data_IF_491614520979
#
_entry.id   IF_491614520979
#
_cell.length_a   1.000
_cell.length_b   1.000
_cell.length_c   1.000
_cell.angle_alpha   90.00
_cell.angle_beta   90.00
_cell.angle_gamma   90.00
#
_symmetry.space_group_name_H-M   'P 1'
#
loop_
_entity.id
_entity.type
_entity.pdbx_description
1 polymer ?
#
# COMPACT_ATOMS: atom_id res chain seq x y z
N UNK A 1 9.93 16.48 -20.21
CA UNK A 1 9.14 15.71 -19.42
C UNK A 1 8.38 14.24 -20.17
N UNK A 2 8.82 13.39 -19.98
CA UNK A 2 8.36 11.83 -20.46
C UNK A 2 7.08 12.47 -20.92
N UNK A 3 6.14 12.10 -21.62
CA UNK A 3 4.74 12.12 -22.51
C UNK A 3 4.38 11.02 -21.70
N UNK A 4 2.92 10.64 -20.96
CA UNK A 4 2.22 9.66 -20.33
C UNK A 4 2.07 8.68 -21.47
N UNK A 5 2.31 8.59 -22.57
CA UNK A 5 1.82 8.26 -23.60
C UNK A 5 3.25 7.06 -24.06
N UNK A 6 4.17 7.61 -23.69
CA UNK A 6 5.54 7.43 -23.73
C UNK A 6 5.86 6.26 -22.82
N UNK A 7 5.61 6.37 -21.06
CA UNK A 7 5.69 5.70 -20.62
C UNK A 7 4.72 4.57 -20.20
N UNK A 8 3.82 5.14 -20.89
CA UNK A 8 2.77 3.56 -21.08
C UNK A 8 2.84 2.61 -22.06
N UNK A 9 3.64 3.35 -23.17
CA UNK A 9 3.74 2.47 -24.54
C UNK A 9 5.04 1.78 -23.70
N UNK A 10 5.94 2.13 -23.13
CA UNK A 10 7.19 1.33 -22.14
C UNK A 10 6.74 0.31 -21.31
N UNK A 11 5.50 0.75 -21.07
CA UNK A 11 5.27 -0.49 -19.83
C UNK A 11 4.88 -1.54 -20.96
N UNK A 12 4.14 -1.20 -21.54
CA UNK A 12 3.24 -2.34 -22.50
C UNK A 12 3.84 -3.42 -22.91
N UNK A 13 5.06 -2.84 -23.88
CA UNK A 13 6.11 -3.45 -24.85
C UNK A 13 7.26 -4.44 -23.94
N UNK A 14 7.76 -3.73 -22.48
CA UNK A 14 8.66 -4.21 -21.63
C UNK A 14 7.27 -5.80 -20.78
N UNK A 15 6.19 -5.22 -20.81
CA UNK A 15 5.74 -6.41 -19.64
C UNK A 15 5.21 -7.35 -20.73
N UNK A 16 5.36 -7.18 -22.30
CA UNK A 16 4.73 -8.01 -23.66
C UNK A 16 5.94 -9.11 -23.29
N UNK A 17 7.64 -8.62 -23.40
CA UNK A 17 8.86 -8.97 -23.29
C UNK A 17 8.52 -10.31 -22.42
N UNK A 18 8.17 -9.71 -21.29
CA UNK A 18 8.47 -10.45 -19.71
C UNK A 18 7.67 -11.08 -20.03
N UNK A 19 6.40 -11.80 -20.47
CA UNK A 19 5.26 -12.63 -20.85
C UNK A 19 5.97 -13.69 -21.46
N UNK A 20 6.28 -13.32 -22.49
CA UNK A 20 7.33 -13.90 -24.17
C UNK A 20 8.42 -14.94 -23.23
N UNK A 21 8.68 -13.95 -22.93
CA UNK A 21 10.18 -14.69 -22.11
C UNK A 21 9.82 -15.93 -20.45
N UNK A 22 9.22 -14.91 -20.35
CA UNK A 22 8.97 -16.32 -18.97
C UNK A 22 7.73 -17.58 -19.66
N UNK A 23 7.19 -17.52 -20.57
CA UNK A 23 6.86 -18.20 -20.91
C UNK A 23 7.41 -19.33 -21.71
N UNK A 24 8.48 -18.89 -22.81
CA UNK A 24 9.57 -19.73 -23.42
C UNK A 24 10.35 -20.52 -22.27
N UNK A 25 10.25 -19.78 -21.06
CA UNK A 25 11.53 -20.57 -20.56
C UNK A 25 10.94 -21.30 -19.33
N UNK A 26 9.38 -21.59 -19.37
CA UNK A 26 8.36 -22.42 -19.03
C UNK A 26 7.90 -23.53 -19.93
N UNK A 27 8.09 -23.43 -21.09
CA UNK A 27 7.47 -24.79 -21.88
C UNK A 27 8.79 -25.00 -22.73
N UNK A 28 9.81 -24.13 -23.02
CA UNK A 28 10.82 -24.70 -23.53
C UNK A 28 12.47 -24.12 -22.96
N UNK A 29 12.50 -24.91 -21.46
CA UNK A 29 13.83 -24.46 -20.93
C UNK A 29 14.86 -24.80 -21.52
N UNK A 30 15.40 -24.01 -21.79
CA UNK A 30 17.30 -24.34 -22.56
C UNK A 30 18.11 -25.54 -21.67
N UNK A 31 17.89 -25.47 -19.94
CA UNK A 31 18.15 -26.67 -19.47
C UNK A 31 16.91 -27.29 -18.15
N UNK A 32 17.14 -28.78 -18.36
CA UNK A 32 16.03 -29.75 -17.27
C UNK A 32 16.26 -28.94 -15.68
N UNK A 33 15.17 -28.36 -15.66
CA UNK A 33 15.07 -28.45 -14.35
C UNK A 33 15.08 -26.53 -13.95
N UNK A 34 14.93 -25.94 -15.16
CA UNK A 34 14.27 -24.41 -14.44
C UNK A 34 13.43 -24.28 -14.39
N UNK A 35 12.46 -24.85 -15.12
CA UNK A 35 11.11 -25.00 -15.53
C UNK A 35 10.74 -24.94 -14.15
N UNK A 36 10.78 -26.11 -13.62
CA UNK A 36 10.92 -26.46 -12.05
C UNK A 36 11.02 -25.42 -10.87
N UNK A 37 11.59 -25.15 -11.13
CA UNK A 37 12.80 -23.98 -10.43
C UNK A 37 11.46 -22.62 -10.21
N UNK A 38 11.28 -22.46 -11.86
CA UNK A 38 10.83 -21.08 -11.85
C UNK A 38 9.06 -21.16 -11.42
N UNK A 39 8.43 -22.73 -11.45
CA UNK A 39 7.43 -22.85 -11.00
C UNK A 39 6.78 -22.89 -9.64
N UNK A 40 8.09 -23.44 -8.79
CA UNK A 40 8.12 -22.86 -7.56
C UNK A 40 8.65 -22.07 -6.81
N UNK A 41 9.23 -21.17 -7.72
CA UNK A 41 9.49 -19.40 -7.49
C UNK A 41 8.26 -18.57 -7.50
N UNK A 42 7.50 -18.64 -8.08
CA UNK A 42 6.50 -18.27 -8.70
C UNK A 42 5.05 -18.47 -7.98
N UNK A 43 5.07 -19.45 -7.04
CA UNK A 43 4.35 -20.68 -6.23
C UNK A 43 5.17 -19.98 -5.07
N UNK A 44 5.73 -19.87 -4.83
CA UNK A 44 6.27 -19.13 -3.33
C UNK A 44 5.71 -17.60 -3.51
N UNK A 45 5.99 -17.05 -4.39
CA UNK A 45 5.93 -15.63 -4.20
C UNK A 45 4.46 -15.27 -3.96
N UNK A 46 3.45 -16.18 -4.57
CA UNK A 46 2.05 -15.93 -4.36
C UNK A 46 1.49 -16.17 -3.15
N UNK A 47 2.45 -17.19 -2.52
CA UNK A 47 1.89 -17.62 -1.05
C UNK A 47 2.76 -16.53 -0.38
N UNK A 48 3.96 -16.41 -0.06
CA UNK A 48 4.64 -15.33 0.41
C UNK A 48 3.65 -13.92 0.48
N UNK A 49 3.10 -13.49 -0.61
CA UNK A 49 1.85 -12.25 -0.97
C UNK A 49 0.97 -12.12 0.05
N UNK A 50 0.71 -13.46 0.08
CA UNK A 50 -0.52 -13.53 1.06
C UNK A 50 -0.65 -13.69 2.22
N UNK A 51 0.51 -14.56 2.93
CA UNK A 51 1.20 -14.44 3.89
C UNK A 51 2.10 -13.34 4.58
N UNK A 52 2.07 -12.74 3.85
CA UNK A 52 3.22 -11.04 3.88
C UNK A 52 1.72 -10.32 4.55
N UNK A 53 1.14 -10.04 3.35
CA UNK A 53 -0.45 -9.33 4.13
C UNK A 53 -1.05 -9.80 5.20
N UNK A 54 -1.92 -10.78 5.56
CA UNK A 54 -1.17 -11.41 6.69
C UNK A 54 -0.69 -10.98 8.08
N UNK A 55 0.92 -11.24 7.61
CA UNK A 55 1.69 -11.14 8.84
C UNK A 55 1.77 -9.64 9.11
N UNK A 56 1.36 -8.48 7.99
CA UNK A 56 1.57 -7.13 8.39
C UNK A 56 0.09 -7.03 8.99
N UNK A 57 -1.32 -7.53 8.79
CA UNK A 57 -2.41 -7.39 9.23
C UNK A 57 -1.90 -7.69 10.80
N UNK A 58 -2.09 -9.00 11.00
CA UNK A 58 -1.27 -9.87 12.46
C UNK A 58 -0.31 -8.61 13.35
N UNK A 59 0.60 -8.23 12.76
CA UNK A 59 1.40 -7.07 13.17
C UNK A 59 0.86 -6.13 13.71
N UNK A 60 0.48 -5.55 12.86
CA UNK A 60 -0.94 -4.15 13.05
C UNK A 60 -1.59 -4.54 14.73
N UNK A 61 -1.93 -5.80 14.43
CA UNK A 61 -3.15 -6.09 15.63
C UNK A 61 -2.55 -6.06 16.78
N UNK A 62 -1.30 -6.79 16.60
CA UNK A 62 -0.15 -6.97 17.90
C UNK A 62 0.32 -5.72 18.18
N UNK A 63 0.78 -4.91 17.61
CA UNK A 63 1.01 -3.31 17.95
C UNK A 63 0.35 -2.55 17.66
N UNK A 64 -1.07 -2.33 17.56
CA UNK A 64 -2.04 -1.67 17.92
C UNK A 64 -2.59 -1.91 19.67
N UNK A 65 -2.13 -0.88 20.24
CA UNK A 65 -3.02 -1.36 22.04
C UNK A 65 -4.31 -1.10 21.52
N UNK A 66 -5.68 -1.73 22.41
CA UNK A 66 -6.61 -1.37 22.54
C UNK A 66 -6.97 -0.23 21.97
N UNK A 67 -8.09 0.05 21.19
CA UNK A 67 -8.57 1.28 21.28
C UNK A 67 -8.86 2.21 22.20
N UNK A 68 -8.00 2.95 22.71
CA UNK A 68 -8.88 4.22 23.75
C UNK A 68 -10.19 4.31 23.89
N UNK A 69 -11.07 4.06 25.48
CA UNK A 69 -12.12 4.01 25.24
C UNK A 69 -13.18 5.57 24.92
N UNK A 70 -13.91 5.15 23.80
CA UNK A 70 -14.45 6.28 23.03
C UNK A 70 -14.75 7.79 23.99
N UNK A 71 -15.38 7.13 25.31
CA UNK A 71 -15.50 8.63 26.16
C UNK A 71 -14.31 9.24 26.29
N UNK A 72 -13.07 9.19 26.14
CA UNK A 72 -11.72 9.71 26.20
C UNK A 72 -11.45 10.66 24.89
N UNK A 73 -11.31 9.82 23.91
CA UNK A 73 -11.69 10.55 22.58
C UNK A 73 -12.38 11.46 22.19
N UNK A 74 -13.75 11.05 22.50
CA UNK A 74 -15.01 12.47 22.46
C UNK A 74 -14.45 13.43 23.60
N UNK A 75 -13.99 13.66 24.68
CA UNK A 75 -13.61 14.05 25.75
C UNK A 75 -12.86 15.23 25.11
N UNK A 76 -11.45 14.61 24.31
CA UNK A 76 -10.24 15.53 23.73
C UNK A 76 -10.92 16.04 22.71
N UNK A 77 -11.68 15.47 21.80
CA UNK A 77 -11.81 16.30 20.45
C UNK A 77 -13.00 17.35 20.87
N UNK A 78 -13.89 16.98 21.71
CA UNK A 78 -14.89 18.43 22.08
C UNK A 78 -13.94 19.47 23.35
N UNK A 79 -13.27 19.17 23.62
CA UNK A 79 -12.48 20.27 24.27
C UNK A 79 -11.06 21.03 23.31
N UNK A 80 -10.71 20.15 22.06
CA UNK A 80 -10.12 20.31 20.78
C UNK A 80 -10.49 21.91 20.05
N UNK A 81 -12.37 21.28 20.12
CA UNK A 81 -13.38 22.03 18.80
C UNK A 81 -13.87 23.44 19.84
N UNK A 82 -13.46 22.90 20.95
CA UNK A 82 -14.00 24.36 21.99
C UNK A 82 -12.63 24.71 21.73
N UNK A 83 -11.81 25.34 21.91
CA UNK A 83 -10.72 25.82 21.64
C UNK A 83 -10.58 26.44 20.29
N UNK A 84 -10.80 25.86 19.47
CA UNK A 84 -10.99 26.25 18.26
C UNK A 84 -12.09 26.91 17.92
N UNK A 85 -13.34 26.59 18.34
CA UNK A 85 -14.26 27.64 18.43
C UNK A 85 -13.74 29.62 18.78
N UNK A 86 -13.28 29.45 20.13
CA UNK A 86 -12.81 30.58 20.59
C UNK A 86 -11.83 31.15 20.02
N UNK A 87 -10.64 30.53 19.62
CA UNK A 87 -9.87 30.76 18.79
C UNK A 87 -10.16 31.26 17.36
N UNK A 88 -11.15 31.28 16.85
CA UNK A 88 -11.69 31.78 14.96
C UNK A 88 -12.70 32.72 15.88
N UNK A 89 -13.67 33.20 17.23
CA UNK A 89 -13.99 34.04 17.67
C UNK A 89 -12.98 35.18 18.20
N UNK A 90 -12.13 34.96 18.86
CA UNK A 90 -11.03 35.80 19.19
C UNK A 90 -10.63 36.30 17.79
N UNK A 91 -10.22 35.75 16.72
CA UNK A 91 -9.38 36.07 15.33
C UNK A 91 -10.52 37.01 14.55
N UNK A 92 -11.52 36.70 14.70
CA UNK A 92 -13.04 36.98 13.92
C UNK A 92 -12.91 39.16 14.34
N UNK A 93 -13.17 38.67 16.44
CA UNK A 93 -13.37 40.14 16.94
C UNK A 93 -12.22 40.70 16.54
N UNK A 94 -10.64 40.28 17.13
CA UNK A 94 -8.96 41.33 16.18
C UNK A 94 -9.52 41.92 14.99
N UNK A 95 -10.18 41.35 14.15
CA UNK A 95 -10.19 41.34 12.80
C UNK A 95 -11.26 42.94 12.50
N UNK A 96 -12.28 42.50 13.13
CA UNK A 96 -13.66 43.68 13.60
C UNK A 96 -13.08 45.09 14.02
N UNK A 97 -12.01 44.92 15.17
CA UNK A 97 -12.10 46.12 15.45
C UNK A 97 -10.28 46.95 15.02
#
# INVERSE_FOLDING_TARGET
>A
MASDKTVGTLLVVVSILVILVYGWLLFAPPRPGIDMFLLKLTAFIAVAGVFGILAWIGYTLATTPPPKPIEEIERELEEELKRLEKELEEAEKKQES
#
